data_IF_969250118791
#
_entry.id   IF_969250118791
#
_cell.length_a   1.000
_cell.length_b   1.000
_cell.length_c   1.000
_cell.angle_alpha   90.00
_cell.angle_beta   90.00
_cell.angle_gamma   90.00
#
_symmetry.space_group_name_H-M   'P 1'
#
loop_
_entity.id
_entity.type
_entity.pdbx_description
1 polymer ?
#
# COMPACT_ATOMS: atom_id res chain seq x y z
N UNK A 1 65.43 -32.65 14.46
CA UNK A 1 64.13 -33.40 14.20
C UNK A 1 62.63 -32.75 13.20
N UNK A 2 62.21 -33.40 12.33
CA UNK A 2 62.68 -34.46 11.78
C UNK A 2 62.03 -33.67 9.97
N UNK A 3 62.54 -34.47 8.76
CA UNK A 3 62.03 -34.06 7.15
C UNK A 3 60.68 -34.86 7.46
N UNK A 4 59.63 -33.97 6.21
CA UNK A 4 59.88 -34.18 4.77
C UNK A 4 59.25 -35.31 4.16
N UNK A 5 58.50 -35.48 3.26
CA UNK A 5 58.26 -36.09 2.38
C UNK A 5 56.73 -35.68 1.56
N UNK A 6 56.79 -34.94 0.28
CA UNK A 6 55.72 -35.09 -0.79
C UNK A 6 54.89 -36.54 -1.16
N UNK A 7 53.63 -36.20 -1.50
CA UNK A 7 52.92 -36.83 -2.59
C UNK A 7 51.62 -36.44 -2.95
N UNK A 8 51.80 -34.97 -4.40
CA UNK A 8 50.93 -35.29 -5.48
C UNK A 8 49.80 -35.98 -5.60
N UNK A 9 48.60 -35.46 -5.94
CA UNK A 9 47.51 -35.42 -6.86
C UNK A 9 47.90 -34.38 -7.83
N UNK A 10 47.89 -34.69 -8.93
CA UNK A 10 47.84 -33.66 -10.39
C UNK A 10 46.14 -34.13 -10.79
N UNK A 11 45.25 -32.79 -10.49
CA UNK A 11 44.11 -32.50 -11.05
C UNK A 11 44.35 -32.04 -12.26
N UNK A 12 44.77 -32.43 -13.75
CA UNK A 12 44.78 -31.48 -14.69
C UNK A 12 43.90 -30.60 -15.46
N UNK A 13 44.43 -29.67 -15.45
CA UNK A 13 43.89 -28.78 -15.98
C UNK A 13 43.60 -28.85 -17.32
N UNK A 14 42.59 -29.04 -18.55
CA UNK A 14 42.35 -29.01 -20.04
C UNK A 14 42.75 -27.74 -20.38
N UNK A 15 44.12 -26.98 -21.22
CA UNK A 15 44.32 -26.52 -21.82
C UNK A 15 43.60 -26.25 -23.05
N UNK A 16 42.60 -25.20 -23.36
CA UNK A 16 41.67 -24.70 -24.68
C UNK A 16 43.11 -24.20 -25.34
N UNK A 17 43.24 -25.28 -26.49
CA UNK A 17 44.01 -24.86 -27.78
C UNK A 17 43.87 -25.64 -28.75
N UNK A 18 42.90 -25.74 -29.75
CA UNK A 18 43.32 -25.61 -31.02
C UNK A 18 42.11 -25.37 -32.16
N UNK A 19 42.27 -24.11 -32.68
CA UNK A 19 41.45 -23.68 -33.77
C UNK A 19 40.38 -24.50 -34.28
N UNK A 20 38.86 -24.37 -34.87
CA UNK A 20 38.44 -24.42 -35.58
C UNK A 20 38.47 -23.03 -36.97
N UNK A 21 39.08 -23.42 -37.63
CA UNK A 21 39.45 -22.39 -38.94
C UNK A 21 37.63 -22.45 -39.64
N UNK A 22 36.68 -21.48 -39.22
CA UNK A 22 35.86 -21.52 -40.00
C UNK A 22 35.86 -20.74 -41.55
N UNK A 23 36.05 -21.87 -42.19
CA UNK A 23 35.37 -21.32 -43.64
C UNK A 23 34.28 -20.92 -43.51
N UNK A 24 34.11 -19.71 -44.45
CA UNK A 24 32.92 -19.46 -44.86
C UNK A 24 32.12 -20.10 -45.87
N UNK A 25 31.90 -21.12 -45.55
CA UNK A 25 30.51 -21.95 -46.30
C UNK A 25 29.29 -21.06 -46.15
N UNK A 26 29.38 -20.50 -46.77
CA UNK A 26 28.22 -20.12 -47.95
C UNK A 26 26.99 -20.60 -47.25
N UNK A 27 26.21 -19.18 -46.30
CA UNK A 27 25.22 -19.22 -46.25
C UNK A 27 24.15 -18.08 -46.23
N UNK A 28 24.11 -18.01 -47.31
CA UNK A 28 23.27 -16.77 -48.11
C UNK A 28 21.99 -17.25 -48.48
N UNK A 29 21.25 -18.08 -47.46
CA UNK A 29 20.03 -18.47 -47.80
C UNK A 29 19.43 -19.34 -47.05
N UNK A 30 19.23 -18.62 -45.70
CA UNK A 30 18.53 -18.16 -44.27
C UNK A 30 18.43 -17.17 -43.95
N UNK A 31 17.39 -16.09 -44.26
CA UNK A 31 16.99 -15.24 -43.57
C UNK A 31 16.04 -14.31 -44.08
N UNK A 32 15.18 -14.41 -45.38
CA UNK A 32 13.42 -13.80 -45.52
C UNK A 32 12.42 -14.41 -44.80
N UNK A 33 12.28 -15.96 -45.11
CA UNK A 33 11.28 -16.38 -44.25
C UNK A 33 11.38 -16.37 -42.91
N UNK A 34 12.59 -16.45 -42.11
CA UNK A 34 12.36 -16.68 -40.61
C UNK A 34 12.15 -15.14 -39.93
N UNK A 35 12.97 -13.84 -40.95
CA UNK A 35 12.82 -12.97 -40.27
C UNK A 35 11.89 -12.37 -40.39
N UNK A 36 10.20 -12.58 -41.79
CA UNK A 36 9.41 -12.69 -41.96
C UNK A 36 8.49 -13.14 -40.96
N UNK A 37 8.85 -14.38 -40.57
CA UNK A 37 7.68 -15.10 -39.71
C UNK A 37 8.30 -14.36 -38.01
N UNK A 38 9.22 -14.07 -37.95
CA UNK A 38 9.71 -13.53 -36.65
C UNK A 38 8.96 -12.24 -36.16
N UNK A 39 8.67 -11.12 -37.18
CA UNK A 39 8.53 -10.20 -37.58
C UNK A 39 6.96 -9.76 -37.34
N UNK A 40 6.21 -10.89 -38.33
CA UNK A 40 4.89 -11.53 -38.23
C UNK A 40 4.34 -11.82 -36.85
N UNK A 41 5.07 -12.23 -36.17
CA UNK A 41 4.59 -13.26 -34.80
C UNK A 41 5.27 -11.71 -33.98
N UNK A 42 5.58 -10.97 -34.03
CA UNK A 42 6.56 -9.76 -33.10
C UNK A 42 4.78 -8.60 -33.39
N UNK A 43 4.14 -8.57 -34.87
CA UNK A 43 3.17 -7.68 -34.86
C UNK A 43 2.11 -7.84 -34.10
N UNK A 44 1.49 -9.41 -34.58
CA UNK A 44 0.62 -10.34 -34.22
C UNK A 44 0.81 -10.21 -32.64
N UNK A 45 1.69 -9.85 -31.53
CA UNK A 45 1.69 -10.11 -30.45
C UNK A 45 1.59 -8.80 -29.90
N UNK A 46 2.72 -7.57 -30.90
CA UNK A 46 2.24 -6.35 -31.00
C UNK A 46 0.51 -5.61 -30.65
N UNK A 47 0.10 -6.00 -31.52
CA UNK A 47 -1.26 -6.11 -31.89
C UNK A 47 -2.29 -6.71 -31.05
N UNK A 48 -2.17 -8.05 -30.39
CA UNK A 48 -2.80 -8.60 -28.93
C UNK A 48 -2.75 -7.71 -28.09
N UNK A 49 -1.46 -7.18 -27.54
CA UNK A 49 -0.84 -6.61 -26.25
C UNK A 49 -1.63 -5.45 -26.44
N UNK A 50 -1.99 -4.63 -27.66
CA UNK A 50 -2.48 -3.10 -27.61
C UNK A 50 -4.21 -3.36 -27.43
N UNK A 51 -4.77 -4.54 -28.38
CA UNK A 51 -6.61 -4.95 -27.87
C UNK A 51 -6.43 -5.26 -26.18
N UNK A 52 -5.44 -5.99 -25.56
CA UNK A 52 -6.04 -6.64 -24.41
C UNK A 52 -5.82 -5.17 -23.48
N UNK A 53 -4.86 -4.11 -23.66
CA UNK A 53 -4.64 -2.94 -22.80
C UNK A 53 -5.50 -1.92 -23.31
N UNK A 54 -6.35 -1.81 -24.42
CA UNK A 54 -7.46 -1.38 -24.67
C UNK A 54 -8.69 -1.66 -23.91
N UNK A 55 -8.94 -2.79 -23.52
CA UNK A 55 -10.23 -3.63 -23.27
C UNK A 55 -9.74 -3.54 -21.87
N UNK A 56 -8.90 -3.75 -21.16
CA UNK A 56 -8.77 -3.59 -19.77
C UNK A 56 -9.23 -2.22 -19.43
N UNK A 57 -8.45 -1.71 -20.12
CA UNK A 57 -8.87 0.37 -20.09
C UNK A 57 -10.11 0.49 -19.99
N UNK A 58 -10.89 0.07 -20.72
CA UNK A 58 -12.71 0.23 -20.82
C UNK A 58 -13.27 -0.54 -19.47
N UNK A 59 -12.48 -1.73 -19.48
CA UNK A 59 -13.50 -2.52 -17.90
C UNK A 59 -12.69 -1.47 -16.44
N UNK A 60 -12.00 -0.66 -16.62
CA UNK A 60 -11.58 0.17 -15.13
C UNK A 60 -12.10 1.72 -15.86
N UNK A 61 -12.66 2.10 -16.64
CA UNK A 61 -13.63 3.09 -17.02
C UNK A 61 -15.06 3.00 -16.33
N UNK A 62 -14.94 1.65 -17.03
CA UNK A 62 -16.23 1.27 -16.44
C UNK A 62 -16.88 0.71 -15.56
N UNK A 63 -15.72 0.42 -14.33
CA UNK A 63 -15.42 0.09 -12.77
C UNK A 63 -15.22 1.46 -11.82
N UNK A 64 -14.61 2.68 -12.71
CA UNK A 64 -14.75 3.59 -12.23
C UNK A 64 -16.28 4.21 -11.92
N UNK A 65 -16.96 4.05 -13.54
CA UNK A 65 -17.91 4.69 -13.94
C UNK A 65 -19.22 4.22 -13.12
N UNK A 66 -19.46 2.94 -12.69
CA UNK A 66 -20.27 2.21 -11.77
C UNK A 66 -19.79 2.84 -10.40
N UNK A 67 -18.31 3.01 -9.49
CA UNK A 67 -18.33 3.16 -8.64
C UNK A 67 -18.96 4.33 -8.36
N UNK A 68 -18.70 5.42 -8.86
CA UNK A 68 -18.98 6.91 -8.77
C UNK A 68 -20.62 7.00 -9.12
N UNK A 69 -21.06 6.50 -9.81
CA UNK A 69 -22.82 6.16 -9.72
C UNK A 69 -22.96 5.71 -8.59
N UNK A 70 -22.99 4.46 -8.48
CA UNK A 70 -23.57 4.10 -6.96
C UNK A 70 -23.32 4.97 -5.43
N UNK A 71 -21.58 5.98 -5.73
CA UNK A 71 -21.87 6.83 -4.76
C UNK A 71 -22.27 7.91 -4.83
N UNK A 72 -23.13 8.37 -6.10
CA UNK A 72 -23.58 9.63 -5.97
C UNK A 72 -25.06 9.05 -5.78
N UNK A 73 -25.66 7.81 -5.78
CA UNK A 73 -26.82 6.84 -5.99
C UNK A 73 -27.13 7.11 -4.41
N UNK A 74 -25.91 6.57 -3.78
CA UNK A 74 -26.12 6.59 -2.22
C UNK A 74 -25.91 7.90 -1.22
N UNK A 75 -25.68 8.83 -1.82
CA UNK A 75 -25.64 10.44 -1.76
C UNK A 75 -27.17 11.01 -1.92
N UNK A 76 -27.98 10.48 -2.59
CA UNK A 76 -28.98 10.97 -3.36
C UNK A 76 -30.31 10.01 -2.12
N UNK A 77 -30.18 8.64 -2.26
CA UNK A 77 -30.94 7.83 -1.62
C UNK A 77 -30.91 8.11 -0.20
N UNK A 78 -29.55 8.13 0.18
CA UNK A 78 -29.45 8.36 2.19
C UNK A 78 -29.61 9.36 2.43
N UNK A 79 -30.44 9.53 3.77
CA UNK A 79 -30.02 11.21 4.53
C UNK A 79 -28.91 11.23 4.86
N UNK A 80 -28.32 12.95 5.05
CA UNK A 80 -27.35 12.77 5.31
C UNK A 80 -27.02 12.49 6.56
N UNK A 81 -25.89 11.94 7.40
CA UNK A 81 -25.46 11.68 8.55
C UNK A 81 -25.06 12.50 9.09
N UNK A 82 -25.67 13.40 10.23
CA UNK A 82 -24.93 14.67 10.75
C UNK A 82 -23.97 14.27 11.68
N UNK A 83 -22.94 14.58 12.44
CA UNK A 83 -22.17 14.18 13.30
C UNK A 83 -23.24 14.57 14.73
N UNK A 84 -23.45 13.57 15.24
CA UNK A 84 -23.96 13.42 16.64
C UNK A 84 -22.80 13.69 17.66
N UNK A 85 -23.55 14.99 18.57
CA UNK A 85 -22.88 15.66 19.66
C UNK A 85 -22.29 14.69 20.59
N UNK A 86 -23.72 13.80 20.78
CA UNK A 86 -23.27 12.53 22.08
C UNK A 86 -21.74 11.99 21.55
N UNK A 87 -21.62 11.66 20.41
CA UNK A 87 -20.37 11.52 19.83
C UNK A 87 -19.21 11.62 21.15
N UNK A 88 -19.15 13.27 21.74
CA UNK A 88 -18.16 13.50 22.80
C UNK A 88 -18.49 12.46 23.96
N UNK A 89 -19.36 12.28 24.40
CA UNK A 89 -19.56 11.63 25.36
C UNK A 89 -19.26 10.26 25.30
N UNK A 90 -18.33 9.82 24.57
CA UNK A 90 -17.56 8.52 24.44
C UNK A 90 -16.28 8.64 24.71
N UNK A 91 -15.98 9.86 25.15
CA UNK A 91 -14.81 10.27 25.81
C UNK A 91 -14.70 9.98 27.56
N UNK A 92 -13.27 9.45 28.16
CA UNK A 92 -13.53 8.54 28.84
C UNK A 92 -14.45 9.58 30.63
N UNK A 93 -14.51 10.53 30.91
CA UNK A 93 -14.97 11.27 32.28
C UNK A 93 -14.60 10.82 33.17
N UNK A 94 -13.80 9.86 33.87
CA UNK A 94 -13.31 8.75 34.84
C UNK A 94 -11.88 9.89 35.19
N UNK A 95 -11.94 10.62 36.36
CA UNK A 95 -11.02 11.23 36.66
C UNK A 95 -10.16 10.26 37.63
N UNK A 96 -8.85 9.82 37.10
CA UNK A 96 -8.04 8.86 37.93
C UNK A 96 -6.81 9.39 38.30
N UNK A 97 -6.46 9.18 39.67
CA UNK A 97 -6.44 9.48 40.93
C UNK A 97 -4.96 9.38 40.85
N UNK A 98 -3.83 10.75 41.43
CA UNK A 98 -3.29 10.86 42.16
C UNK A 98 -1.81 11.20 41.10
N UNK A 99 -1.49 10.38 40.35
CA UNK A 99 -0.72 10.25 39.70
C UNK A 99 -1.07 11.29 37.87
N UNK A 100 -2.18 11.71 37.78
CA UNK A 100 -2.32 12.38 36.27
C UNK A 100 -3.57 12.62 36.61
N UNK A 101 -3.69 13.49 38.02
CA UNK A 101 -4.88 14.31 38.33
C UNK A 101 -5.15 15.82 37.81
N UNK A 102 -4.39 16.31 36.38
CA UNK A 102 -4.40 16.80 35.72
C UNK A 102 -4.83 16.80 34.08
N UNK A 103 -5.03 15.75 34.26
CA UNK A 103 -5.58 15.24 32.38
C UNK A 103 -6.75 14.61 31.91
N UNK A 104 -7.87 15.60 31.61
CA UNK A 104 -9.27 15.23 31.17
C UNK A 104 -9.12 13.94 30.48
N UNK A 105 -9.83 12.98 30.22
CA UNK A 105 -10.06 11.74 30.01
C UNK A 105 -8.44 11.31 29.55
N UNK A 106 -7.47 10.83 30.71
CA UNK A 106 -6.96 9.77 31.21
C UNK A 106 -6.36 8.92 30.31
N UNK A 107 -7.50 7.53 30.27
CA UNK A 107 -7.36 6.61 29.59
C UNK A 107 -7.34 6.57 28.52
N UNK A 108 -8.22 7.27 27.99
CA UNK A 108 -8.29 7.69 26.09
C UNK A 108 -6.59 8.29 25.74
N UNK A 109 -6.09 9.52 26.53
CA UNK A 109 -5.01 9.70 25.70
C UNK A 109 -3.71 8.84 25.97
N UNK A 110 -3.78 8.09 27.40
CA UNK A 110 -2.31 6.81 27.65
C UNK A 110 -2.89 6.19 26.57
N UNK A 111 -3.68 5.42 26.11
CA UNK A 111 -4.43 4.28 25.32
C UNK A 111 -3.90 4.98 23.66
N UNK A 112 -3.21 5.72 23.42
CA UNK A 112 -3.01 6.77 22.40
C UNK A 112 -1.27 6.55 21.94
N UNK A 113 -0.47 6.59 22.99
CA UNK A 113 0.44 6.50 23.23
C UNK A 113 1.63 5.22 22.40
N UNK A 114 1.06 4.12 22.05
CA UNK A 114 1.09 3.07 21.67
C UNK A 114 1.68 3.00 20.02
N UNK A 115 0.19 4.34 19.69
CA UNK A 115 0.25 4.53 17.75
C UNK A 115 1.12 5.32 17.98
N UNK A 116 1.74 5.56 18.48
CA UNK A 116 3.25 7.13 18.36
C UNK A 116 4.09 6.12 18.23
N UNK A 117 4.47 5.37 19.73
CA UNK A 117 5.26 4.12 19.18
C UNK A 117 5.62 3.52 18.33
N UNK A 118 4.49 2.65 17.78
CA UNK A 118 4.16 1.93 16.60
C UNK A 118 4.51 2.71 15.24
N UNK A 119 3.71 3.95 14.72
CA UNK A 119 4.10 4.97 13.97
C UNK A 119 5.66 5.53 13.62
N UNK A 120 6.21 5.45 14.76
CA UNK A 120 7.53 6.18 14.60
C UNK A 120 8.86 4.75 14.61
N UNK A 121 8.48 3.69 15.14
CA UNK A 121 9.44 3.00 14.99
C UNK A 121 9.26 2.41 13.50
N UNK A 122 7.93 2.00 13.10
CA UNK A 122 7.88 1.36 11.35
C UNK A 122 8.26 2.44 10.80
N UNK A 123 7.98 3.45 10.74
CA UNK A 123 8.92 5.13 9.82
C UNK A 123 10.19 4.81 9.75
N UNK A 124 11.28 4.52 10.87
CA UNK A 124 12.36 4.83 11.35
C UNK A 124 12.74 2.78 10.22
N UNK A 125 12.04 2.14 10.86
CA UNK A 125 12.50 0.57 10.21
C UNK A 125 12.54 0.41 8.48
N UNK A 126 11.15 1.48 8.32
CA UNK A 126 11.04 1.57 6.37
C UNK A 126 12.50 2.12 5.70
N UNK A 127 13.49 2.88 6.57
CA UNK A 127 14.04 3.36 6.00
C UNK A 127 15.92 3.04 6.50
N UNK A 128 15.64 1.99 7.77
CA UNK A 128 16.63 1.62 7.92
C UNK A 128 17.26 0.69 7.56
N UNK A 129 18.08 0.57 6.73
CA UNK A 129 18.83 -0.42 6.14
C UNK A 129 18.24 -1.77 5.40
N UNK A 130 17.15 -0.61 4.63
CA UNK A 130 16.12 -2.05 4.28
C UNK A 130 15.36 -3.15 4.90
N UNK A 131 14.81 -2.47 6.29
CA UNK A 131 14.52 -3.58 7.00
C UNK A 131 13.48 -4.80 6.41
N UNK A 132 12.41 -4.28 6.31
CA UNK A 132 11.48 -4.70 5.68
C UNK A 132 11.22 -5.45 4.35
N UNK A 133 12.61 -5.00 3.37
CA UNK A 133 12.86 -5.37 1.75
C UNK A 133 12.14 -5.04 0.90
N UNK A 134 12.02 -3.85 1.02
CA UNK A 134 10.97 -2.95 -0.01
C UNK A 134 11.75 -3.37 -1.03
N UNK A 135 10.80 -3.52 -2.20
CA UNK A 135 11.51 -3.64 -3.75
C UNK A 135 11.17 -2.69 -4.43
N UNK A 136 9.94 -2.20 -4.38
CA UNK A 136 9.25 -0.71 -4.94
C UNK A 136 9.31 0.59 -4.50
N UNK A 137 9.50 1.58 -5.18
CA UNK A 137 9.19 2.74 -4.39
C UNK A 137 8.13 3.39 -3.88
N UNK A 138 6.84 2.71 -4.61
CA UNK A 138 5.64 3.30 -4.06
C UNK A 138 5.68 2.37 -2.99
N UNK A 139 6.06 1.44 -2.82
CA UNK A 139 5.71 0.82 -1.39
C UNK A 139 6.16 1.67 -0.14
N UNK A 140 7.26 2.49 -0.56
CA UNK A 140 8.27 2.89 0.57
C UNK A 140 7.14 3.91 0.73
N UNK A 141 6.73 5.21 -0.15
CA UNK A 141 6.16 6.03 -0.10
C UNK A 141 4.95 5.79 0.61
N UNK A 142 4.14 4.14 0.40
CA UNK A 142 2.83 4.11 1.15
C UNK A 142 3.26 3.42 2.87
N UNK A 143 4.22 3.19 2.36
CA UNK A 143 4.11 2.59 3.67
C UNK A 143 4.65 3.94 5.06
N UNK A 144 5.56 4.65 4.47
CA UNK A 144 5.63 6.08 4.76
C UNK A 144 4.75 6.53 5.29
N UNK A 145 3.27 7.38 4.59
CA UNK A 145 2.19 7.99 4.47
C UNK A 145 1.73 7.09 5.49
N UNK A 146 1.48 5.73 5.84
CA UNK A 146 0.49 4.96 7.02
C UNK A 146 1.36 5.44 7.99
N UNK A 147 2.46 5.11 8.00
CA UNK A 147 2.98 5.05 9.21
C UNK A 147 3.54 6.37 10.34
N UNK A 148 3.54 7.66 9.07
CA UNK A 148 3.30 8.68 9.48
C UNK A 148 1.76 9.02 10.19
N UNK A 149 0.86 8.66 8.84
CA UNK A 149 -0.52 8.88 9.66
C UNK A 149 -0.84 7.82 11.01
N UNK A 150 -0.32 6.65 11.27
CA UNK A 150 -0.40 6.37 12.56
C UNK A 150 0.31 6.69 13.70
N UNK A 151 1.13 7.40 13.20
CA UNK A 151 2.35 8.29 14.39
C UNK A 151 0.82 9.39 14.54
N UNK A 152 0.16 9.91 13.97
CA UNK A 152 -0.45 11.22 13.87
C UNK A 152 -2.04 11.15 14.69
N UNK A 153 -1.84 9.60 14.58
CA UNK A 153 -3.24 9.30 15.18
C UNK A 153 -2.94 9.58 16.96
N UNK A 154 -1.94 9.15 17.09
CA UNK A 154 -1.74 9.35 18.49
C UNK A 154 -1.55 10.25 19.06
N UNK A 155 -1.07 11.27 18.28
CA UNK A 155 -0.94 12.74 18.62
C UNK A 155 -2.36 13.47 18.58
N UNK A 156 -3.17 13.22 17.37
CA UNK A 156 -4.67 13.78 16.95
C UNK A 156 -5.55 13.50 17.80
N UNK A 157 -5.65 12.02 18.22
CA UNK A 157 -6.84 11.50 19.00
C UNK A 157 -6.43 11.78 20.45
N UNK A 158 -5.24 11.90 20.99
CA UNK A 158 -4.70 12.38 21.98
C UNK A 158 -5.40 14.48 22.17
N UNK A 159 -5.10 14.83 20.91
CA UNK A 159 -5.67 16.46 21.46
C UNK A 159 -7.31 16.42 21.24
N UNK A 160 -7.58 15.56 20.39
CA UNK A 160 -8.99 15.83 21.07
C UNK A 160 -9.80 14.75 21.85
N UNK A 161 -9.05 14.04 22.09
CA UNK A 161 -9.45 13.27 23.86
C UNK A 161 -9.25 14.65 24.75
N UNK A 162 -8.22 15.58 24.94
CA UNK A 162 -7.93 16.59 25.85
C UNK A 162 -9.55 17.82 25.95
N UNK A 163 -9.42 17.80 24.65
CA UNK A 163 -11.26 18.77 25.56
C UNK A 163 -11.85 18.10 23.97
N UNK A 164 -12.92 17.14 23.59
CA UNK A 164 -13.67 16.97 22.60
C UNK A 164 -14.63 17.76 22.03
N UNK A 165 -14.25 17.49 20.83
CA UNK A 165 -15.55 18.97 20.28
C UNK A 165 -14.92 18.55 17.89
N UNK A 166 -15.94 18.86 17.65
CA UNK A 166 -15.85 18.91 16.24
C UNK A 166 -14.66 19.52 15.23
N UNK A 167 -13.94 20.48 15.55
CA UNK A 167 -12.68 20.72 15.40
C UNK A 167 -11.43 20.29 15.65
N UNK A 168 -11.69 19.75 17.16
CA UNK A 168 -10.16 18.54 17.23
C UNK A 168 -10.53 17.26 16.44
N UNK A 169 -11.99 16.56 16.34
CA UNK A 169 -12.50 15.36 16.01
C UNK A 169 -11.80 15.45 14.66
N UNK A 170 -12.11 16.73 13.69
CA UNK A 170 -10.73 16.71 12.04
C UNK A 170 -9.16 16.12 12.80
N UNK A 171 -8.74 16.25 13.49
CA UNK A 171 -7.06 15.84 13.71
C UNK A 171 -7.11 14.70 14.16
N UNK A 172 -7.99 13.96 14.76
CA UNK A 172 -8.06 12.43 15.09
C UNK A 172 -8.78 11.80 13.75
N UNK A 173 -9.61 12.13 13.13
CA UNK A 173 -10.01 11.90 12.13
C UNK A 173 -8.96 11.77 10.75
N UNK A 174 -8.38 12.91 10.40
CA UNK A 174 -7.72 12.89 9.25
C UNK A 174 -6.36 11.97 9.52
N UNK A 175 -5.38 11.52 10.48
CA UNK A 175 -4.55 10.93 10.56
C UNK A 175 -5.03 8.98 10.29
N UNK A 176 -6.18 9.19 10.78
CA UNK A 176 -7.04 7.52 10.24
C UNK A 176 -7.11 7.70 8.97
N UNK A 177 -7.67 8.61 8.31
CA UNK A 177 -8.31 8.43 6.52
C UNK A 177 -6.90 8.22 5.89
N UNK A 178 -5.59 8.90 6.31
CA UNK A 178 -3.94 8.89 5.77
C UNK A 178 -3.70 7.78 5.76
N UNK A 179 -4.14 7.03 6.85
CA UNK A 179 -3.21 5.28 7.39
C UNK A 179 -4.35 4.84 6.39
N UNK A 180 -5.55 4.46 6.44
CA UNK A 180 -6.34 3.85 5.41
C UNK A 180 -5.85 4.03 4.31
N UNK A 181 -6.28 4.74 3.43
CA UNK A 181 -5.99 5.18 2.01
C UNK A 181 -4.46 4.74 1.92
N UNK A 182 -3.67 4.86 2.64
CA UNK A 182 -2.12 4.73 2.44
C UNK A 182 -2.05 3.06 2.45
N UNK A 183 -3.04 2.19 2.95
CA UNK A 183 -2.53 0.85 3.06
C UNK A 183 -3.44 0.33 2.44
N UNK A 184 -4.55 0.43 1.81
CA UNK A 184 -5.33 0.35 0.19
C UNK A 184 -3.93 0.64 -0.56
N UNK A 185 -3.04 1.61 -1.04
CA UNK A 185 -2.38 1.89 -2.16
C UNK A 185 -1.36 0.87 -2.22
N UNK A 186 -1.00 0.09 -1.22
CA UNK A 186 0.07 -0.24 -0.41
C UNK A 186 -0.64 -2.26 -1.18
N UNK A 187 -2.00 -2.09 -1.13
CA UNK A 187 -2.23 -3.59 -1.42
C UNK A 187 -2.37 -3.35 -2.88
N UNK A 188 -2.34 -2.56 -3.36
CA UNK A 188 -3.07 -2.06 -4.98
C UNK A 188 -1.75 -2.31 -5.69
N UNK A 189 -0.24 -1.67 -5.10
CA UNK A 189 0.96 -1.92 -5.60
C UNK A 189 0.87 -3.39 -5.40
N UNK A 190 1.19 -4.60 -4.10
CA UNK A 190 1.52 -5.22 -3.92
C UNK A 190 0.49 -6.67 -4.49
N UNK A 191 -0.94 -6.39 -4.92
CA UNK A 191 -1.49 -7.23 -5.37
C UNK A 191 -2.13 -7.09 -6.74
N UNK A 192 -2.44 -5.69 -7.23
CA UNK A 192 -2.44 -5.64 -8.79
C UNK A 192 -1.91 -5.28 -9.23
N UNK A 193 -0.88 -3.90 -9.32
CA UNK A 193 0.12 -3.95 -10.39
C UNK A 193 0.45 -2.33 -9.46
N UNK A 194 2.18 -2.45 -9.72
CA UNK A 194 3.11 -1.20 -8.89
C UNK A 194 2.81 -0.16 -9.72
N UNK A 195 2.33 -0.36 -10.62
CA UNK A 195 2.40 1.62 -11.78
C UNK A 195 1.18 2.18 -11.08
N UNK A 196 0.14 1.06 -11.31
CA UNK A 196 -1.20 2.01 -11.01
C UNK A 196 -1.22 1.84 -9.60
N UNK A 197 -1.14 1.03 -8.80
CA UNK A 197 -0.56 1.35 -7.38
C UNK A 197 -0.04 2.59 -6.49
N UNK A 198 0.94 3.06 -7.29
CA UNK A 198 1.56 4.13 -7.05
C UNK A 198 1.48 5.50 -7.20
N UNK A 199 0.73 4.97 -8.47
CA UNK A 199 -0.55 6.22 -9.26
C UNK A 199 -1.50 6.47 -8.19
N UNK A 200 -2.27 5.23 -7.66
CA UNK A 200 -3.27 5.88 -6.61
C UNK A 200 -3.16 6.20 -5.17
N UNK A 201 -1.60 6.52 -4.96
CA UNK A 201 -1.59 6.73 -3.50
C UNK A 201 -2.02 8.44 -3.39
N UNK A 202 -1.68 9.18 -4.31
CA UNK A 202 -1.98 10.62 -4.42
C UNK A 202 -3.35 10.83 -4.18
N UNK A 203 -4.54 10.38 -5.32
CA UNK A 203 -5.94 10.54 -5.39
C UNK A 203 -6.44 9.89 -4.10
N UNK A 204 -5.82 8.90 -3.77
CA UNK A 204 -6.54 8.24 -2.38
C UNK A 204 -6.28 8.95 -1.14
N UNK A 205 -5.07 9.54 -0.86
CA UNK A 205 -5.12 10.48 0.11
C UNK A 205 -5.66 11.68 -0.33
N UNK A 206 -5.91 12.56 -1.16
CA UNK A 206 -6.52 13.03 -1.60
C UNK A 206 -8.22 12.93 -1.34
N UNK A 207 -8.77 12.06 -1.28
CA UNK A 207 -10.01 11.59 -1.55
C UNK A 207 -10.16 11.49 -0.16
N UNK A 208 -9.69 11.00 1.06
CA UNK A 208 -9.25 10.90 2.40
C UNK A 208 -9.35 12.27 2.97
N UNK A 209 -8.42 13.21 2.65
CA UNK A 209 -8.64 14.72 2.82
C UNK A 209 -9.76 15.65 2.72
N UNK A 210 -10.31 15.60 1.88
CA UNK A 210 -11.64 15.57 0.74
C UNK A 210 -12.65 15.28 1.61
N UNK A 211 -12.89 13.70 1.99
CA UNK A 211 -14.09 13.41 2.66
C UNK A 211 -14.09 13.59 4.42
N UNK A 212 -12.99 14.23 5.03
CA UNK A 212 -12.76 15.05 6.12
C UNK A 212 -13.52 16.48 5.70
N UNK A 213 -12.99 17.39 4.77
CA UNK A 213 -13.53 18.18 5.09
C UNK A 213 -14.93 19.04 4.04
N UNK A 214 -15.13 17.77 3.60
CA UNK A 214 -16.77 17.62 3.17
C UNK A 214 -17.76 17.22 4.73
N UNK A 215 -16.97 16.37 5.29
CA UNK A 215 -17.59 16.70 6.75
C UNK A 215 -17.36 17.80 7.68
N UNK A 216 -16.44 18.33 7.65
CA UNK A 216 -16.06 19.98 8.66
C UNK A 216 -17.20 20.73 7.94
N UNK A 217 -17.56 20.86 6.57
CA UNK A 217 -18.14 22.15 5.59
C UNK A 217 -19.92 21.81 6.00
N UNK A 218 -20.31 20.09 5.70
CA UNK A 218 -21.14 19.90 5.21
C UNK A 218 -21.94 19.25 6.43
N UNK A 219 -21.35 19.19 7.43
CA UNK A 219 -21.72 18.10 8.21
C UNK A 219 -22.60 16.50 8.11
N UNK A 220 -21.98 15.73 7.12
CA UNK A 220 -22.08 14.87 6.18
C UNK A 220 -21.06 13.69 6.46
N UNK A 221 -21.29 12.63 7.49
CA UNK A 221 -20.17 11.41 7.63
C UNK A 221 -19.95 10.29 6.42
N UNK A 222 -21.22 10.63 5.61
CA UNK A 222 -21.32 9.57 4.43
C UNK A 222 -19.81 9.50 3.51
N UNK A 223 -18.89 10.36 3.24
CA UNK A 223 -17.99 10.09 2.98
C UNK A 223 -16.79 9.77 3.67
N UNK A 224 -16.41 10.46 4.57
CA UNK A 224 -15.67 9.44 5.44
C UNK A 224 -15.92 8.24 5.91
N UNK A 225 -17.24 7.84 6.02
CA UNK A 225 -17.41 6.22 6.46
C UNK A 225 -17.13 5.72 5.07
N UNK A 226 -17.10 6.10 4.16
CA UNK A 226 -17.13 5.23 2.91
C UNK A 226 -15.53 4.62 2.98
N UNK A 227 -14.85 5.94 2.85
CA UNK A 227 -13.27 5.96 3.51
C UNK A 227 -12.64 5.23 4.33
N UNK A 228 -13.14 5.00 5.53
CA UNK A 228 -12.92 4.54 6.55
C UNK A 228 -13.55 2.44 6.56
N UNK A 229 -14.73 2.66 5.92
CA UNK A 229 -14.86 0.91 5.98
C UNK A 229 -14.48 0.05 4.44
N UNK A 230 -14.64 1.26 3.42
CA UNK A 230 -13.83 0.45 2.45
C UNK A 230 -13.03 -0.28 2.57
N UNK A 231 -12.06 0.25 2.97
CA UNK A 231 -10.72 -0.16 3.41
C UNK A 231 -10.58 -2.21 4.47
N UNK A 232 -11.73 -1.70 5.36
CA UNK A 232 -11.41 -2.72 6.47
C UNK A 232 -12.41 -3.95 5.57
N UNK A 233 -12.82 -4.26 4.44
CA UNK A 233 -13.45 -5.13 3.64
C UNK A 233 -12.46 -5.45 2.63
N UNK A 234 -12.53 -4.09 1.44
CA UNK A 234 -11.96 -4.74 0.72
C UNK A 234 -9.81 -5.29 0.81
N UNK A 235 -9.65 -5.20 1.79
CA UNK A 235 -8.10 -5.67 2.47
C UNK A 235 -8.29 -6.87 2.50
N UNK A 236 -9.00 -7.53 3.03
CA UNK A 236 -9.51 -8.86 3.49
C UNK A 236 -9.59 -9.91 2.36
N UNK A 237 -10.27 -9.22 1.35
CA UNK A 237 -10.90 -9.50 0.00
C UNK A 237 -9.61 -9.99 -0.63
N UNK A 238 -9.40 -8.59 -1.13
CA UNK A 238 -7.86 -8.52 -2.15
C UNK A 238 -7.11 -9.86 -1.06
N UNK A 239 -6.87 -9.46 0.08
CA UNK A 239 -5.88 -10.89 0.16
C UNK A 239 -5.63 -11.85 0.22
N UNK A 240 -7.26 -12.55 0.44
CA UNK A 240 -7.65 -13.76 0.42
C UNK A 240 -7.74 -13.64 -1.24
N UNK A 241 -8.12 -13.48 -2.40
CA UNK A 241 -8.59 -13.44 -3.81
C UNK A 241 -7.27 -13.41 -4.58
N UNK A 242 -5.97 -12.63 -3.93
CA UNK A 242 -5.43 -12.26 -5.04
C UNK A 242 -3.72 -12.90 -4.48
N UNK A 243 -3.16 -13.47 -4.97
CA UNK A 243 -1.66 -13.63 -4.81
C UNK A 243 -0.83 -12.78 -4.26
N UNK A 244 -0.44 -13.18 -2.87
CA UNK A 244 0.65 -12.11 -2.38
C UNK A 244 2.10 -11.57 -3.48
N UNK A 245 2.93 -11.06 -3.69
CA UNK A 245 4.02 -10.49 -4.21
C UNK A 245 5.26 -11.57 -3.36
N UNK A 246 5.05 -10.86 -1.70
CA UNK A 246 5.91 -11.78 -0.43
C UNK A 246 5.35 -13.22 -0.25
N UNK A 247 6.46 -13.72 0.02
CA UNK A 247 6.43 -15.21 0.41
C UNK A 247 6.12 -14.97 2.23
N UNK A 248 4.97 -14.96 2.60
CA UNK A 248 4.31 -14.72 3.88
C UNK A 248 3.50 -13.59 4.19
N UNK A 249 2.96 -12.81 2.90
CA UNK A 249 1.95 -11.28 3.44
C UNK A 249 1.04 -12.70 3.70
N UNK A 250 0.36 -13.70 4.23
CA UNK A 250 -0.07 -14.13 5.03
C UNK A 250 -0.14 -13.86 6.53
N UNK A 251 0.86 -14.03 7.15
CA UNK A 251 1.11 -13.10 8.38
C UNK A 251 0.28 -12.22 8.55
N UNK A 252 0.42 -10.99 7.79
CA UNK A 252 -0.13 -9.68 7.96
C UNK A 252 -1.55 -10.07 8.33
N UNK A 253 -2.52 -10.83 7.85
CA UNK A 253 -3.69 -11.28 8.36
C UNK A 253 -3.98 -11.00 9.47
N UNK A 254 -3.55 -12.37 10.04
CA UNK A 254 -2.78 -12.90 11.10
C UNK A 254 -2.40 -11.65 12.57
N UNK A 255 -1.69 -11.05 11.84
CA UNK A 255 -1.24 -9.81 12.81
C UNK A 255 -2.42 -8.70 12.89
N UNK A 256 -3.23 -8.32 11.65
CA UNK A 256 -4.30 -7.38 12.12
C UNK A 256 -6.09 -7.78 12.84
N UNK A 257 -5.83 -9.25 13.41
CA UNK A 257 -6.85 -9.78 13.84
C UNK A 257 -6.55 -9.58 15.25
#
# INVERSE_FOLDING_TARGET
>A
SYYAKRNKNKISVPRYSKGYIFSPANKRSRNHSTRFKLNLSLRLYSIGSVGDRREMRRRTVYAWGVAILSFVVLMIVTPAIPQSQEYHDFADQREFFVAFSGIPNTLNVVSNFPFLVIGVVGLVLCYYKNYFKLCLQGELWGWTCFFIGVAAVGVGSSYYHLQPNDARLVWDRLPMTIAFTSIIAIFIIERIDEQKGTVSIIPLLLAGVISIMYWRFFDDLRPYALVQFVPCIAIPLMAILLPPMYTHSTFWLWAAG
#
